data_IF_800591658226
#
_entry.id   IF_800591658226
#
_cell.length_a   1.000
_cell.length_b   1.000
_cell.length_c   1.000
_cell.angle_alpha   90.00
_cell.angle_beta   90.00
_cell.angle_gamma   90.00
#
_symmetry.space_group_name_H-M   'P 1'
#
loop_
_entity.id
_entity.type
_entity.pdbx_description
1 polymer ?
#
# COMPACT_ATOMS: atom_id res chain seq x y z
N UNK A 1 -7.50 -12.07 -2.54
CA UNK A 1 -7.14 -13.11 -1.75
C UNK A 1 -7.69 -13.01 -0.50
N UNK A 2 -8.27 -13.78 0.56
CA UNK A 2 -9.25 -13.89 1.75
C UNK A 2 -8.03 -13.35 3.17
N UNK A 3 -6.74 -13.65 2.96
CA UNK A 3 -5.79 -13.39 3.93
C UNK A 3 -4.97 -12.05 3.69
N UNK A 4 -5.65 -11.68 2.83
CA UNK A 4 -4.66 -10.29 2.43
C UNK A 4 -4.90 -9.08 3.78
N UNK A 5 -4.02 -8.46 4.32
CA UNK A 5 -4.27 -7.38 5.25
C UNK A 5 -4.75 -6.53 4.73
N UNK A 6 -4.28 -6.26 3.52
CA UNK A 6 -4.21 -4.72 2.90
C UNK A 6 -5.25 -4.95 1.45
N UNK A 7 -6.04 -3.96 0.68
CA UNK A 7 -6.49 -3.67 -0.11
C UNK A 7 -5.70 -3.18 -1.10
N UNK A 8 -6.43 -3.21 -2.39
CA UNK A 8 -5.91 -1.90 -3.54
C UNK A 8 -5.33 -0.61 -3.55
N UNK A 9 -6.53 0.03 -2.22
CA UNK A 9 -6.28 0.82 -1.77
C UNK A 9 -6.24 1.70 -0.95
N UNK A 10 -4.31 0.53 -0.29
CA UNK A 10 -3.99 0.66 1.11
C UNK A 10 -4.93 0.78 2.33
N UNK A 11 -5.99 0.72 2.54
CA UNK A 11 -6.61 0.37 3.41
C UNK A 11 -6.30 -0.46 4.08
N UNK A 12 -6.40 -0.57 5.70
CA UNK A 12 -6.19 -1.92 6.59
C UNK A 12 -7.79 -2.55 6.72
N UNK A 13 -8.30 -3.43 6.32
CA UNK A 13 -9.72 -4.16 6.31
C UNK A 13 -10.28 -4.33 7.47
N UNK A 14 -9.88 -4.31 8.73
CA UNK A 14 -10.14 -4.42 10.50
C UNK A 14 -10.33 -3.09 10.49
N UNK A 15 -9.85 -2.30 10.20
CA UNK A 15 -9.92 -0.44 10.86
C UNK A 15 -10.36 0.17 9.81
N UNK A 16 -11.12 0.91 10.22
CA UNK A 16 -11.95 2.32 9.64
C UNK A 16 -10.98 3.77 9.39
N UNK A 17 -10.52 4.19 8.11
CA UNK A 17 -9.55 5.38 8.19
C UNK A 17 -8.38 5.19 8.56
N UNK A 18 -8.01 4.01 8.79
CA UNK A 18 -6.09 3.83 8.24
C UNK A 18 -6.11 2.99 7.65
N UNK A 19 -4.54 3.66 6.52
CA UNK A 19 -3.79 3.26 5.64
C UNK A 19 -2.58 2.76 6.02
N UNK A 20 -2.05 1.38 5.58
CA UNK A 20 -0.51 0.93 5.20
C UNK A 20 -0.03 1.53 4.22
N UNK A 21 1.26 1.85 4.34
CA UNK A 21 1.95 2.49 2.99
C UNK A 21 3.41 2.05 2.87
N UNK A 22 3.93 1.17 3.39
CA UNK A 22 5.59 0.53 3.07
C UNK A 22 5.72 -0.50 2.83
N UNK A 23 7.02 -1.06 3.02
CA UNK A 23 7.51 -2.26 2.21
C UNK A 23 6.60 -3.73 3.07
N UNK A 24 5.60 -3.71 3.72
CA UNK A 24 5.10 -4.71 4.62
C UNK A 24 3.77 -5.31 3.65
N UNK A 25 3.21 -4.27 2.76
CA UNK A 25 1.81 -4.06 1.71
C UNK A 25 2.34 -5.32 0.54
N UNK A 26 3.47 -5.07 0.00
CA UNK A 26 3.86 -6.14 0.01
C UNK A 26 3.84 -7.71 -0.25
N UNK A 27 3.04 -8.33 -1.01
CA UNK A 27 3.11 -9.83 -0.79
C UNK A 27 4.71 -10.32 -0.52
N UNK A 28 5.40 -10.24 -1.35
CA UNK A 28 6.79 -10.40 -1.54
C UNK A 28 7.70 -9.49 -1.74
N UNK A 29 9.17 -9.29 -1.18
CA UNK A 29 9.67 -8.45 -1.70
C UNK A 29 10.18 -7.78 -2.92
N UNK A 30 9.70 -7.00 -3.46
CA UNK A 30 10.26 -6.63 -4.88
C UNK A 30 11.75 -6.71 -5.43
N UNK A 31 12.27 -7.71 -5.46
CA UNK A 31 13.29 -7.43 -6.03
C UNK A 31 14.68 -6.86 -4.16
N UNK A 32 16.27 -6.90 -5.09
CA UNK A 32 16.94 -6.48 -3.72
C UNK A 32 17.19 -4.94 -3.18
N UNK A 33 16.65 -4.20 -4.32
CA UNK A 33 16.67 -2.97 -3.86
C UNK A 33 15.13 -1.86 -3.09
N UNK A 34 15.24 -2.44 -1.85
CA UNK A 34 13.86 -2.20 -0.97
C UNK A 34 13.02 -0.56 -1.11
N UNK A 35 14.95 0.28 -1.19
CA UNK A 35 14.09 1.49 -1.43
C UNK A 35 13.08 1.83 -2.09
N UNK A 36 13.67 1.51 -4.02
CA UNK A 36 12.97 1.36 -4.82
C UNK A 36 11.88 1.58 -4.98
N UNK A 37 11.01 -0.33 -4.29
CA UNK A 37 10.10 -0.40 -4.39
C UNK A 37 8.76 0.38 -3.53
N UNK A 38 9.45 1.01 -2.25
CA UNK A 38 8.73 1.66 -1.37
C UNK A 38 9.00 2.86 -1.69
N UNK A 39 9.73 3.73 -2.93
CA UNK A 39 9.46 5.00 -2.99
C UNK A 39 7.98 4.54 -4.16
N UNK A 40 8.29 3.75 -5.31
CA UNK A 40 7.37 3.66 -5.93
C UNK A 40 5.78 3.13 -5.48
N UNK A 41 5.49 2.60 -4.41
CA UNK A 41 4.30 2.30 -3.97
C UNK A 41 4.22 3.39 -3.17
N UNK A 42 4.79 4.28 -2.79
CA UNK A 42 4.49 5.56 -2.18
C UNK A 42 4.13 6.31 -2.89
N UNK A 43 4.19 6.81 -4.11
CA UNK A 43 4.05 7.91 -5.24
C UNK A 43 2.28 7.12 -5.44
N UNK A 44 2.68 5.91 -6.14
CA UNK A 44 1.07 5.10 -6.37
C UNK A 44 0.08 5.34 -5.27
N UNK A 45 0.42 4.94 -4.13
CA UNK A 45 -0.35 5.67 -2.72
C UNK A 45 -0.71 6.95 -2.57
N UNK A 46 0.05 7.89 -2.90
CA UNK A 46 -0.60 9.51 -2.73
C UNK A 46 -1.61 9.66 -4.04
N UNK A 47 -1.07 9.26 -5.13
CA UNK A 47 -2.24 9.33 -5.91
C UNK A 47 -3.97 8.94 -5.72
N UNK A 48 -3.72 7.57 -5.61
CA UNK A 48 -5.06 6.31 -4.69
C UNK A 48 -5.80 7.57 -4.17
N UNK A 49 -4.72 7.98 -2.76
CA UNK A 49 -5.25 8.74 -1.76
C UNK A 49 -6.11 9.60 -1.96
N UNK A 50 -5.40 11.10 -2.64
CA UNK A 50 -5.89 12.13 -3.59
C UNK A 50 -7.01 11.48 -4.31
N UNK A 51 -7.25 10.50 -5.11
CA UNK A 51 -8.20 9.89 -5.73
C UNK A 51 -9.38 9.42 -5.00
N UNK A 52 -9.09 9.20 -3.70
CA UNK A 52 -10.59 8.85 -2.90
C UNK A 52 -10.76 9.75 -2.63
N UNK A 53 -10.21 11.04 -2.26
CA UNK A 53 -10.67 12.16 -1.34
C UNK A 53 -11.20 12.96 -2.11
N UNK A 54 -11.29 13.35 -3.44
CA UNK A 54 -11.88 14.17 -4.36
C UNK A 54 -13.41 13.72 -4.76
#
# INVERSE_FOLDING_TARGET
DPAAVVGSHFRLRSVEGLRIVDASVFPQTPGFFPVSSVYMISEKAADVIMADNS
#
